data_IF_507077535280
#
_entry.id   IF_507077535280
#
_cell.length_a   1.000
_cell.length_b   1.000
_cell.length_c   1.000
_cell.angle_alpha   90.00
_cell.angle_beta   90.00
_cell.angle_gamma   90.00
#
_symmetry.space_group_name_H-M   'P 1'
#
loop_
_entity.id
_entity.type
_entity.pdbx_description
1 polymer ?
#
# COMPACT_ATOMS: atom_id res chain seq x y z
N UNK A 1 -25.08 8.11 10.32
CA UNK A 1 -26.08 7.44 9.80
C UNK A 1 -24.72 6.49 9.23
N UNK A 2 -24.66 5.20 9.83
CA UNK A 2 -23.52 4.08 9.72
C UNK A 2 -23.66 3.74 8.14
N UNK A 3 -22.25 3.75 7.68
CA UNK A 3 -22.50 3.25 6.00
C UNK A 3 -22.61 1.94 6.19
N UNK A 4 -23.22 0.60 5.21
CA UNK A 4 -23.58 -0.62 5.34
C UNK A 4 -22.60 -1.48 5.32
N UNK A 5 -21.83 -2.77 5.73
CA UNK A 5 -21.02 -3.22 5.49
C UNK A 5 -20.40 -4.01 4.48
N UNK A 6 -19.85 -3.38 3.65
CA UNK A 6 -19.45 -3.99 2.20
C UNK A 6 -19.48 -5.97 2.18
N UNK A 7 -19.86 -6.33 1.34
CA UNK A 7 -19.68 -7.92 1.27
C UNK A 7 -18.04 -8.09 0.97
N UNK A 8 -18.28 -9.36 1.73
CA UNK A 8 -16.47 -9.84 1.07
C UNK A 8 -16.10 -10.06 -0.49
N UNK A 9 -17.68 -10.35 -1.09
CA UNK A 9 -17.73 -10.73 -2.69
C UNK A 9 -17.43 -8.94 -3.70
N UNK A 10 -17.76 -8.35 -2.69
CA UNK A 10 -18.09 -6.98 -3.49
C UNK A 10 -16.62 -6.54 -4.06
N UNK A 11 -16.63 -6.09 -5.33
CA UNK A 11 -14.98 -5.44 -5.55
C UNK A 11 -14.73 -3.98 -4.95
N UNK A 12 -13.10 -4.60 -4.60
CA UNK A 12 -12.39 -3.49 -3.82
C UNK A 12 -11.30 -2.46 -5.06
N UNK A 13 -11.28 -3.19 -6.07
CA UNK A 13 -10.17 -2.86 -7.08
C UNK A 13 -9.99 -3.56 -8.29
N UNK A 14 -9.95 -2.30 -9.01
CA UNK A 14 -9.90 -2.44 -10.68
C UNK A 14 -8.88 -1.90 -11.70
N UNK A 15 -8.02 -2.64 -11.96
CA UNK A 15 -7.13 -2.03 -12.81
C UNK A 15 -7.43 -2.63 -14.31
N UNK A 16 -6.62 -2.27 -15.32
CA UNK A 16 -6.33 -3.04 -16.53
C UNK A 16 -5.97 -4.89 -16.88
N UNK A 17 -5.00 -4.88 -15.53
CA UNK A 17 -4.41 -6.10 -15.16
C UNK A 17 -5.58 -7.00 -14.37
N UNK A 18 -6.48 -6.54 -13.41
CA UNK A 18 -6.81 -7.43 -12.61
C UNK A 18 -8.53 -6.50 -11.81
N UNK A 19 -8.86 -7.54 -11.19
CA UNK A 19 -9.81 -7.03 -10.10
C UNK A 19 -10.23 -8.39 -8.89
N UNK A 20 -10.31 -7.10 -8.47
CA UNK A 20 -10.16 -7.80 -6.67
C UNK A 20 -11.24 -7.71 -5.72
N UNK A 21 -11.94 -8.37 -5.30
CA UNK A 21 -12.75 -8.34 -4.14
C UNK A 21 -12.43 -7.75 -3.29
N UNK A 22 -12.93 -7.32 -1.78
CA UNK A 22 -12.22 -7.22 -0.59
C UNK A 22 -12.06 -8.00 0.05
N UNK A 23 -12.15 -9.24 0.11
CA UNK A 23 -12.49 -10.41 0.59
C UNK A 23 -10.05 -10.76 0.54
N UNK A 24 -10.19 -10.65 -0.48
CA UNK A 24 -9.10 -11.11 -1.51
C UNK A 24 -8.11 -9.86 -1.47
N UNK A 25 -8.17 -7.96 -1.21
CA UNK A 25 -7.54 -7.47 -0.63
C UNK A 25 -6.89 -7.50 0.86
N UNK A 26 -8.33 -7.99 1.85
CA UNK A 26 -8.28 -8.32 3.06
C UNK A 26 -6.69 -9.25 3.31
N UNK A 27 -6.68 -10.57 2.05
CA UNK A 27 -5.93 -11.59 2.31
C UNK A 27 -4.58 -10.70 1.94
N UNK A 28 -4.06 -9.57 1.86
CA UNK A 28 -2.98 -9.52 1.46
C UNK A 28 -1.93 -9.59 3.07
N UNK A 29 -0.73 -9.70 2.38
CA UNK A 29 -0.17 -10.23 3.43
C UNK A 29 0.46 -8.51 4.72
N UNK A 30 0.36 -8.52 5.71
CA UNK A 30 0.40 -7.55 6.90
C UNK A 30 2.39 -7.04 6.50
N UNK A 31 2.50 -5.68 6.35
CA UNK A 31 3.57 -5.58 6.87
C UNK A 31 3.61 -4.77 7.96
N UNK A 32 4.55 -5.01 8.64
CA UNK A 32 4.87 -4.28 9.94
C UNK A 32 6.29 -3.71 10.07
N UNK A 33 6.96 -3.39 8.91
CA UNK A 33 8.40 -2.99 9.07
C UNK A 33 8.13 -1.38 8.44
N UNK A 34 9.08 -0.74 8.56
CA UNK A 34 9.11 0.63 7.55
C UNK A 34 9.50 0.69 6.70
N UNK A 35 8.59 0.98 5.11
CA UNK A 35 9.09 0.56 3.65
C UNK A 35 8.64 1.38 3.21
N UNK A 36 10.31 1.84 1.98
CA UNK A 36 10.46 2.56 0.97
C UNK A 36 9.53 2.14 0.19
N UNK A 37 8.58 2.33 -0.17
CA UNK A 37 8.48 1.61 -2.23
C UNK A 37 8.36 2.08 -3.19
N UNK A 38 9.12 1.89 -3.99
CA UNK A 38 9.19 2.29 -5.43
C UNK A 38 8.00 2.00 -6.13
N UNK A 39 6.96 2.95 -6.60
CA UNK A 39 6.04 2.32 -7.84
C UNK A 39 6.35 1.48 -8.62
N UNK A 40 5.53 0.40 -9.37
CA UNK A 40 5.69 -0.46 -10.43
C UNK A 40 4.27 -0.66 -10.67
N UNK A 41 3.93 -1.52 -10.82
CA UNK A 41 2.31 -1.73 -11.56
C UNK A 41 0.84 -1.04 -10.20
N UNK A 42 0.02 -0.72 -10.83
CA UNK A 42 -1.18 -0.33 -9.83
C UNK A 42 -1.73 -0.59 -8.47
N UNK A 43 -1.97 -2.56 -8.85
CA UNK A 43 -1.85 -2.92 -7.95
C UNK A 43 -1.15 -3.35 -7.10
N UNK A 44 0.06 -3.83 -7.45
CA UNK A 44 0.95 -3.82 -6.40
C UNK A 44 2.12 -2.86 -5.95
N UNK A 45 1.79 -0.95 -6.39
CA UNK A 45 2.09 -0.03 -5.94
C UNK A 45 0.96 0.23 -4.57
N UNK A 46 -0.07 -0.38 -4.74
CA UNK A 46 -0.90 0.06 -3.71
C UNK A 46 -0.95 -0.94 -2.51
N UNK A 47 -0.54 -2.41 -2.84
CA UNK A 47 -0.77 -3.02 -1.90
C UNK A 47 0.41 -3.50 -0.91
N UNK A 48 1.62 -3.01 -1.53
CA UNK A 48 2.97 -2.61 -0.68
C UNK A 48 3.16 -1.32 -0.41
N UNK A 49 2.36 -0.30 -0.50
CA UNK A 49 2.32 1.56 -0.07
C UNK A 49 1.09 1.18 1.07
N UNK A 50 0.17 0.49 0.56
CA UNK A 50 -1.09 1.27 1.44
C UNK A 50 -1.63 -0.25 2.11
N UNK A 51 -1.63 -1.72 1.34
CA UNK A 51 -2.90 -2.33 2.31
C UNK A 51 -1.60 -2.68 3.31
N UNK A 52 -1.00 -3.57 2.91
CA UNK A 52 0.04 -4.08 3.81
C UNK A 52 0.48 -3.33 4.93
N UNK A 53 0.81 -2.03 4.73
CA UNK A 53 1.02 -1.63 6.14
C UNK A 53 -0.13 -1.14 6.96
N UNK A 54 -1.41 -0.52 5.93
CA UNK A 54 -2.69 -0.44 6.98
C UNK A 54 -2.91 -1.77 7.70
N UNK A 55 -3.12 -3.11 6.71
CA UNK A 55 -3.30 -4.55 8.09
C UNK A 55 -2.32 -4.85 8.92
N UNK A 56 -0.96 -4.18 8.80
CA UNK A 56 -0.04 -4.52 9.55
C UNK A 56 -0.13 -3.46 11.11
N UNK A 57 -1.65 -2.74 10.90
CA UNK A 57 -1.76 -1.74 11.73
C UNK A 57 -0.80 0.00 11.97
N UNK A 58 -0.15 -0.30 10.77
CA UNK A 58 0.57 1.18 10.44
C UNK A 58 -0.06 1.93 10.18
N UNK A 59 1.10 2.64 9.06
CA UNK A 59 0.49 4.37 8.37
C UNK A 59 0.94 4.01 7.27
N UNK A 60 0.81 4.81 6.07
CA UNK A 60 0.89 5.24 5.02
C UNK A 60 0.92 6.52 4.28
N UNK A 61 2.34 6.84 4.27
CA UNK A 61 2.53 8.59 3.78
C UNK A 61 3.15 8.23 2.29
N UNK A 62 2.87 9.14 1.15
CA UNK A 62 2.55 9.39 0.31
C UNK A 62 3.55 10.50 -0.25
N UNK A 63 4.30 11.00 -1.10
CA UNK A 63 5.27 12.09 -1.04
C UNK A 63 5.01 12.14 -2.62
N UNK A 64 4.38 13.32 -3.28
CA UNK A 64 4.32 13.67 -4.54
C UNK A 64 6.02 14.51 -4.94
N UNK A 65 6.40 14.30 -6.17
CA UNK A 65 7.46 14.92 -7.30
C UNK A 65 8.51 14.20 -7.07
N UNK A 66 9.27 15.19 -8.04
CA UNK A 66 10.51 14.48 -8.35
C UNK A 66 11.47 13.86 -7.38
N UNK A 67 11.82 12.56 -7.32
CA UNK A 67 12.46 11.56 -6.44
C UNK A 67 13.70 10.68 -6.68
N UNK A 68 14.98 11.49 -6.93
CA UNK A 68 16.48 11.00 -7.79
C UNK A 68 16.61 10.40 -6.01
N UNK A 69 17.98 9.46 -6.62
CA UNK A 69 18.62 8.37 -5.38
C UNK A 69 18.95 8.96 -4.24
N UNK A 70 19.62 10.27 -4.37
CA UNK A 70 20.09 10.56 -3.29
C UNK A 70 18.68 11.34 -2.37
N UNK A 71 17.45 11.86 -2.80
CA UNK A 71 16.28 11.86 -2.14
C UNK A 71 16.02 11.08 -1.51
N UNK A 72 15.56 9.49 -2.32
CA UNK A 72 15.23 7.95 -1.90
C UNK A 72 16.41 7.70 -0.41
N UNK A 73 17.29 7.70 -0.79
CA UNK A 73 18.42 7.66 0.46
C UNK A 73 17.99 8.25 1.48
N UNK A 74 17.87 9.53 1.41
CA UNK A 74 17.73 10.70 2.73
C UNK A 74 16.33 10.03 3.09
N UNK A 75 15.54 9.73 2.40
CA UNK A 75 13.88 9.52 3.18
C UNK A 75 13.93 8.09 3.98
N UNK A 76 14.89 7.09 3.32
CA UNK A 76 14.85 5.60 4.10
C UNK A 76 15.64 5.92 5.55
N UNK A 77 16.67 6.81 5.11
CA UNK A 77 17.63 6.72 6.25
C UNK A 77 16.53 7.54 7.86
N UNK A 78 16.17 8.92 6.87
CA UNK A 78 15.16 9.62 8.17
C UNK A 78 13.88 8.61 8.63
N UNK A 79 13.52 8.15 7.89
CA UNK A 79 12.30 6.75 8.37
C UNK A 79 12.25 5.48 9.00
N UNK A 80 14.10 5.38 9.07
CA UNK A 80 14.38 3.70 9.43
C UNK A 80 13.67 2.75 8.77
N UNK A 81 13.85 3.08 7.36
CA UNK A 81 13.30 1.82 6.60
C UNK A 81 13.73 0.93 6.93
N UNK A 82 12.75 -0.91 6.73
CA UNK A 82 13.38 -2.06 6.78
C UNK A 82 13.84 -2.28 5.23
N UNK A 83 14.54 -3.25 4.72
CA UNK A 83 14.69 -3.84 3.88
C UNK A 83 14.14 -4.93 3.29
#
# INVERSE_FOLDING_TARGET
>A
MARPARDGGDVAWQDAGQRLTHAEVAATPPVTGRVLVRPSAPWETVRDAVVGPLLGGGSAVVVAGAADDARLARIRASERCVE
#
